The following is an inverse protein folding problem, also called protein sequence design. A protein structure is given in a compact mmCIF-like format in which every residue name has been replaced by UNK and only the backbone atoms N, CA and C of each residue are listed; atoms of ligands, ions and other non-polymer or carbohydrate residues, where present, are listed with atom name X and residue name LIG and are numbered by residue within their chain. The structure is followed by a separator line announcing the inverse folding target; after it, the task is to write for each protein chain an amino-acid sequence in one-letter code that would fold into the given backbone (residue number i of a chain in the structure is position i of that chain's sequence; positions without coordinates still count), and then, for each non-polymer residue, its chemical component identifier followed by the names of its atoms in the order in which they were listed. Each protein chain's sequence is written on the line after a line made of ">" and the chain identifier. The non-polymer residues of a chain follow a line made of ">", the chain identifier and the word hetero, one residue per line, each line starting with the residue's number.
data_IF_078484336669
#
_entry.id   IF_078484336669
#
_cell.length_a   1.000
_cell.length_b   1.000
_cell.length_c   1.000
_cell.angle_alpha   90.00
_cell.angle_beta   90.00
_cell.angle_gamma   90.00
#
_symmetry.space_group_name_H-M   'P 1'
#
loop_
_entity.id
_entity.type
_entity.pdbx_description
1 polymer ?
#
# COMPACT_ATOMS: atom_id res chain seq x y z
N UNK A 1 -21.62 14.03 23.64
CA UNK A 1 -20.13 14.45 23.70
C UNK A 1 -20.21 15.55 22.18
N UNK A 2 -19.27 16.38 22.40
CA UNK A 2 -19.38 17.52 21.00
C UNK A 2 -19.01 16.93 19.72
N UNK A 3 -20.07 17.22 18.86
CA UNK A 3 -19.30 16.83 17.54
C UNK A 3 -17.76 16.68 16.83
N UNK A 4 -17.23 17.46 17.47
CA UNK A 4 -16.10 17.97 17.46
C UNK A 4 -14.94 16.49 18.13
N UNK A 5 -15.25 16.31 19.27
CA UNK A 5 -14.44 15.39 20.09
C UNK A 5 -14.56 14.06 19.46
N UNK A 6 -15.54 13.76 19.08
CA UNK A 6 -16.14 12.55 18.46
C UNK A 6 -15.60 12.37 16.36
N UNK A 7 -15.10 13.44 16.15
CA UNK A 7 -14.24 13.69 15.10
C UNK A 7 -12.69 13.43 15.27
N UNK A 8 -12.52 14.18 16.36
CA UNK A 8 -11.07 13.90 16.58
C UNK A 8 -10.49 12.44 17.44
N UNK A 9 -11.78 11.91 18.00
CA UNK A 9 -11.53 10.45 18.28
C UNK A 9 -11.67 9.54 17.18
N UNK A 10 -12.38 9.90 16.77
CA UNK A 10 -12.53 8.75 15.22
C UNK A 10 -11.20 8.70 14.18
N UNK A 11 -10.49 10.39 14.17
CA UNK A 11 -9.53 10.56 13.13
C UNK A 11 -8.11 10.00 13.77
N UNK A 12 -8.37 9.86 15.30
CA UNK A 12 -7.14 9.49 16.11
C UNK A 12 -7.18 7.73 15.87
N UNK A 13 -8.44 7.34 15.95
CA UNK A 13 -8.59 5.69 15.65
C UNK A 13 -8.20 5.22 14.38
N UNK A 14 -8.62 6.42 13.20
CA UNK A 14 -7.96 6.02 12.59
C UNK A 14 -6.42 5.45 11.95
N UNK A 15 -5.63 6.25 12.82
CA UNK A 15 -4.33 6.69 13.10
C UNK A 15 -3.52 4.93 12.52
N UNK A 16 -3.86 4.45 13.38
CA UNK A 16 -3.45 2.64 13.07
C UNK A 16 -3.86 1.99 11.46
N UNK A 17 -4.73 2.68 10.94
CA UNK A 17 -5.28 2.14 9.81
C UNK A 17 -4.31 3.21 8.46
N UNK A 18 -3.52 4.14 8.97
CA UNK A 18 -2.48 4.76 7.69
C UNK A 18 -1.33 4.21 7.68
N UNK A 19 -0.93 3.33 5.94
CA UNK A 19 0.33 3.05 5.52
C UNK A 19 1.07 4.30 4.91
N UNK A 20 2.24 4.63 5.23
CA UNK A 20 3.22 5.36 4.51
C UNK A 20 4.15 4.56 3.64
N UNK A 21 3.74 4.52 2.00
CA UNK A 21 4.48 4.23 1.41
C UNK A 21 6.13 4.86 1.33
N UNK A 22 6.64 4.22 1.89
CA UNK A 22 8.47 4.40 2.22
C UNK A 22 8.95 4.35 0.56
N UNK A 23 9.24 6.06 -0.44
CA UNK A 23 10.11 6.09 -1.22
C UNK A 23 11.10 7.39 -0.19
N UNK A 24 12.17 6.87 -0.16
CA UNK A 24 13.24 7.54 0.59
C UNK A 24 13.16 9.24 -0.27
N UNK A 25 13.04 10.24 1.02
CA UNK A 25 13.42 11.53 0.57
C UNK A 25 12.18 12.75 0.89
N UNK A 26 10.86 12.67 0.42
CA UNK A 26 9.64 13.17 0.18
C UNK A 26 9.38 12.68 1.87
N UNK A 27 9.11 11.56 2.13
CA UNK A 27 8.58 10.52 2.88
C UNK A 27 8.45 11.41 4.96
N UNK A 28 9.44 12.32 4.85
CA UNK A 28 9.89 12.88 6.10
C UNK A 28 9.47 13.65 6.44
N UNK A 29 8.94 14.53 5.33
CA UNK A 29 8.21 15.72 5.59
C UNK A 29 6.81 15.24 5.43
N UNK A 30 6.39 14.49 4.69
CA UNK A 30 4.79 13.61 4.70
C UNK A 30 4.50 12.91 6.37
N UNK A 31 5.51 12.30 6.94
CA UNK A 31 5.55 12.02 8.26
C UNK A 31 5.05 13.16 8.83
N UNK A 32 5.72 14.05 9.04
CA UNK A 32 5.66 15.56 10.15
C UNK A 32 4.66 15.91 10.06
N UNK A 33 4.01 16.22 8.61
CA UNK A 33 3.11 16.62 8.17
C UNK A 33 1.76 16.09 8.58
N UNK A 34 1.58 14.06 8.60
CA UNK A 34 0.61 13.95 8.78
C UNK A 34 0.83 13.50 9.96
N UNK A 35 1.87 13.70 11.37
CA UNK A 35 1.32 13.95 12.65
C UNK A 35 0.90 14.91 13.31
N UNK A 36 0.28 15.66 12.43
CA UNK A 36 -0.87 16.77 13.14
C UNK A 36 -2.17 15.75 12.92
N UNK A 37 -3.37 16.17 14.09
CA UNK A 37 -3.71 15.34 14.88
C UNK A 37 -5.21 16.37 14.09
N UNK A 38 -4.95 16.43 12.66
CA UNK A 38 -6.82 16.70 12.44
C UNK A 38 -7.26 15.95 11.63
N UNK A 39 -6.95 14.98 10.81
CA UNK A 39 -7.51 14.01 10.62
C UNK A 39 -7.26 14.11 8.63
N UNK A 40 -6.43 15.24 8.50
CA UNK A 40 -5.91 14.85 7.19
C UNK A 40 -4.88 14.33 7.15
N UNK A 41 -4.63 13.63 6.06
CA UNK A 41 -4.21 12.77 5.77
C UNK A 41 -3.39 12.90 4.33
N UNK A 42 -2.18 13.58 3.83
CA UNK A 42 -1.32 13.86 2.67
C UNK A 42 -0.78 12.35 1.77
N UNK A 43 -1.89 12.13 0.89
CA UNK A 43 -1.16 11.44 0.12
C UNK A 43 -0.70 11.70 -0.94
N UNK A 44 0.57 10.99 -1.64
CA UNK A 44 1.30 11.36 -2.39
C UNK A 44 0.74 10.46 -3.57
N UNK A 45 0.19 11.42 -4.80
CA UNK A 45 -0.09 11.24 -6.04
C UNK A 45 1.18 12.11 -6.86
N UNK A 46 2.02 10.71 -7.77
CA UNK A 46 3.74 11.43 -8.35
C UNK A 46 4.08 12.28 -7.31
N UNK A 47 4.18 13.76 -7.91
CA UNK A 47 5.07 14.66 -6.93
C UNK A 47 3.89 15.37 -6.41
N UNK A 48 2.07 15.12 -6.11
CA UNK A 48 1.91 16.11 -5.79
C UNK A 48 1.53 15.26 -4.51
N UNK A 49 0.80 16.20 -3.62
CA UNK A 49 0.21 16.15 -2.02
C UNK A 49 -0.74 16.37 -1.90
N UNK A 50 -1.83 15.35 -2.08
CA UNK A 50 -3.33 15.65 -2.05
C UNK A 50 -3.84 15.23 -0.46
N UNK A 51 -4.51 16.02 -0.08
CA UNK A 51 -4.97 15.86 1.43
C UNK A 51 -6.43 15.01 1.51
N UNK A 52 -6.73 14.20 1.96
CA UNK A 52 -7.18 12.69 2.35
C UNK A 52 -8.56 13.16 3.57
N UNK A 53 -9.38 13.39 4.29
CA UNK A 53 -10.26 12.65 5.02
C UNK A 53 -9.79 11.39 6.02
N UNK A 54 -8.84 11.35 6.05
CA UNK A 54 -9.53 9.95 7.07
C UNK A 54 -9.53 9.20 8.13
N UNK A 55 -11.27 8.81 8.05
CA UNK A 55 -11.66 8.92 9.34
C UNK A 55 -12.61 7.51 9.40
N UNK A 56 -12.90 7.22 10.59
CA UNK A 56 -13.76 5.78 10.88
C UNK A 56 -14.76 6.36 11.19
N UNK A 57 -16.15 5.80 10.65
CA UNK A 57 -17.50 6.04 10.80
C UNK A 57 -17.46 5.36 12.16
N UNK A 58 -16.94 4.45 12.76
CA UNK A 58 -17.54 3.76 14.03
C UNK A 58 -15.51 3.63 14.68
N UNK A 59 -15.15 3.65 15.82
CA UNK A 59 -14.21 2.92 16.43
C UNK A 59 -14.67 1.46 16.95
N UNK A 60 -16.51 2.02 17.33
CA UNK A 60 -17.18 0.46 17.94
C UNK A 60 -16.19 -0.81 16.87
N UNK A 61 -15.91 -1.78 17.84
CA UNK A 61 -15.79 -3.35 16.75
C UNK A 61 -15.77 -3.80 17.81
N UNK A 62 -16.81 -5.66 17.13
CA UNK A 62 -16.61 -6.23 17.96
C UNK A 62 -15.72 -7.41 17.59
N UNK A 63 -14.69 -7.22 17.14
CA UNK A 63 -13.85 -7.88 16.47
C UNK A 63 -12.71 -7.98 17.78
N UNK A 64 -11.69 -9.27 17.58
CA UNK A 64 -11.05 -9.22 18.92
C UNK A 64 -9.79 -9.43 18.32
N UNK A 65 -9.08 -8.15 17.60
CA UNK A 65 -7.83 -8.29 16.84
C UNK A 65 -6.69 -7.84 17.81
N UNK A 66 -5.55 -8.84 18.28
CA UNK A 66 -4.60 -8.97 18.68
C UNK A 66 -3.80 -7.89 18.92
N UNK A 67 -3.77 -7.13 17.69
CA UNK A 67 -3.01 -5.98 17.55
C UNK A 67 -3.68 -4.53 17.81
N UNK A 68 -4.95 -4.43 17.93
CA UNK A 68 -5.78 -3.69 17.31
C UNK A 68 -6.14 -2.62 18.58
N UNK A 69 -6.08 -1.31 18.54
CA UNK A 69 -6.59 -0.60 19.50
C UNK A 69 -8.50 -0.46 20.10
N UNK A 70 -8.80 -0.58 18.17
CA UNK A 70 -9.91 -0.60 18.66
C UNK A 70 -10.87 -2.49 19.19
N UNK A 71 -10.55 -3.05 19.38
CA UNK A 71 -10.48 -4.33 19.68
C UNK A 71 -11.58 -4.58 20.99
N UNK A 72 -12.78 -5.49 20.30
CA UNK A 72 -13.89 -5.25 21.70
C UNK A 72 -13.47 -5.53 23.08
N UNK A 73 -12.23 -6.24 23.22
CA UNK A 73 -11.64 -6.55 25.11
C UNK A 73 -11.39 -5.04 25.17
N UNK A 74 -10.92 -4.21 24.26
CA UNK A 74 -10.34 -2.85 25.14
C UNK A 74 -11.51 -2.43 25.66
N UNK A 75 -10.88 -1.52 26.50
CA UNK A 75 -11.52 -0.33 27.32
C UNK A 75 -11.49 0.98 27.21
N UNK A 76 -11.81 1.36 26.57
CA UNK A 76 -11.41 3.03 25.85
C UNK A 76 -13.09 4.00 25.44
N UNK A 77 -12.65 4.82 25.54
CA UNK A 77 -13.99 5.74 24.94
C UNK A 77 -14.62 5.47 23.54
N UNK A 78 -15.85 4.72 23.14
CA UNK A 78 -16.18 5.06 22.05
C UNK A 78 -16.84 6.16 21.22
N UNK A 79 -17.25 6.26 20.12
CA UNK A 79 -17.77 7.43 19.13
C UNK A 79 -18.19 6.71 17.85
N UNK A 80 -19.17 7.12 17.51
CA UNK A 80 -20.10 6.92 16.52
C UNK A 80 -20.48 8.10 15.76
N UNK A 81 -20.03 8.43 14.33
CA UNK A 81 -20.77 9.18 13.88
C UNK A 81 -21.86 8.89 12.74
N UNK A 82 -22.88 9.31 12.34
CA UNK A 82 -24.51 9.43 11.63
C UNK A 82 -23.60 9.36 10.45
N UNK A 83 -24.09 8.58 8.92
CA UNK A 83 -23.95 9.14 7.65
C UNK A 83 -23.97 10.58 7.28
N UNK A 84 -24.85 11.13 7.81
CA UNK A 84 -25.29 12.33 7.47
C UNK A 84 -24.68 13.16 8.15
N UNK A 85 -24.06 13.13 9.53
CA UNK A 85 -23.54 14.15 9.98
C UNK A 85 -22.09 14.09 9.59
N UNK A 86 -21.13 12.57 9.11
CA UNK A 86 -20.39 12.54 8.72
C UNK A 86 -20.28 13.33 7.30
N UNK A 87 -21.39 12.67 6.42
CA UNK A 87 -21.22 13.58 5.09
C UNK A 87 -21.18 15.04 4.84
N UNK A 88 -22.61 15.97 5.88
CA UNK A 88 -21.92 17.28 6.14
C UNK A 88 -20.27 18.12 6.84
N UNK A 89 -19.95 17.47 7.60
CA UNK A 89 -18.37 17.80 7.83
C UNK A 89 -17.55 17.47 6.93
N UNK A 90 -17.81 16.24 6.09
CA UNK A 90 -16.47 16.08 5.41
C UNK A 90 -16.86 17.35 3.96
N UNK A 91 -18.37 17.45 3.34
CA UNK A 91 -18.25 18.09 2.70
C UNK A 91 -18.26 20.22 3.51
N UNK A 92 -18.41 20.71 3.81
CA UNK A 92 -17.57 21.44 5.10
C UNK A 92 -16.26 21.77 4.58
N UNK A 93 -15.32 21.03 4.80
CA UNK A 93 -13.79 20.50 4.73
C UNK A 93 -13.67 20.63 3.38
N UNK A 94 -14.43 20.10 2.55
CA UNK A 94 -14.48 20.01 0.94
C UNK A 94 -14.43 21.69 0.38
N UNK A 95 -15.35 22.21 0.86
CA UNK A 95 -15.85 23.41 0.54
C UNK A 95 -15.00 24.52 1.32
N UNK A 96 -14.45 24.46 2.15
CA UNK A 96 -13.30 25.25 3.02
C UNK A 96 -11.57 24.92 2.06
N UNK A 97 -11.54 24.11 1.33
CA UNK A 97 -10.48 23.65 0.54
C UNK A 97 -9.30 22.91 1.52
N UNK A 98 -10.04 22.37 2.55
CA UNK A 98 -9.13 21.41 3.38
C UNK A 98 -8.72 20.56 2.68
N UNK A 99 -9.44 19.48 2.40
CA UNK A 99 -9.37 18.27 1.89
C UNK A 99 -9.76 18.53 0.33
N UNK A 100 -9.10 17.10 -0.07
CA UNK A 100 -9.45 16.85 -1.69
C UNK A 100 -10.31 15.52 -1.85
N UNK A 101 -10.10 14.70 -1.23
CA UNK A 101 -10.90 13.23 -0.92
C UNK A 101 -10.75 12.96 0.15
N UNK A 102 -12.02 11.50 0.63
CA UNK A 102 -12.21 10.90 1.49
C UNK A 102 -11.57 9.44 1.73
N UNK A 103 -11.03 9.35 2.90
CA UNK A 103 -10.80 7.81 3.50
C UNK A 103 -11.82 7.42 4.23
N UNK A 104 -12.67 6.11 4.29
CA UNK A 104 -13.87 5.59 5.17
C UNK A 104 -13.03 4.61 5.35
N UNK A 105 -13.34 4.02 6.45
CA UNK A 105 -13.27 2.99 7.17
C UNK A 105 -14.28 2.97 8.91
N UNK A 106 -14.62 1.75 9.20
CA UNK A 106 -14.75 1.58 10.30
C UNK A 106 -14.16 0.75 11.27
N UNK A 107 -14.50 0.50 12.40
CA UNK A 107 -14.92 -0.67 13.10
C UNK A 107 -16.14 -1.46 12.79
N UNK A 108 -16.07 -2.54 13.14
CA UNK A 108 -17.75 -3.27 12.91
C UNK A 108 -18.25 -3.57 14.18
N UNK A 109 -19.38 -2.36 13.98
CA UNK A 109 -20.28 -1.96 15.12
C UNK A 109 -21.21 -3.32 15.54
N UNK A 110 -22.04 -3.97 14.64
CA UNK A 110 -22.85 -4.67 14.71
C UNK A 110 -22.61 -6.07 14.07
N UNK A 111 -22.11 -6.13 12.91
CA UNK A 111 -21.79 -7.24 11.96
C UNK A 111 -21.34 -6.30 10.39
N UNK A 112 -20.89 -6.95 9.89
CA UNK A 112 -19.88 -6.66 8.64
C UNK A 112 -20.96 -5.70 7.37
N UNK A 113 -22.29 -6.45 7.52
CA UNK A 113 -23.12 -5.70 6.36
C UNK A 113 -23.65 -4.47 6.71
N UNK A 114 -24.28 -4.18 8.19
CA UNK A 114 -24.73 -3.37 9.04
C UNK A 114 -23.55 -1.98 8.72
N UNK A 115 -22.38 -2.42 9.16
CA UNK A 115 -21.02 -0.94 9.08
C UNK A 115 -21.09 -0.88 7.49
N UNK A 116 -20.96 -1.91 6.75
CA UNK A 116 -20.88 -1.49 5.47
C UNK A 116 -22.09 -0.42 4.57
N UNK A 117 -23.30 -1.16 5.33
CA UNK A 117 -24.49 -0.40 4.71
C UNK A 117 -24.21 1.36 5.34
N UNK A 118 -23.89 1.46 6.41
CA UNK A 118 -23.58 3.26 7.27
C UNK A 118 -22.38 3.65 6.14
N UNK A 119 -21.26 3.28 5.83
CA UNK A 119 -20.56 3.58 5.18
C UNK A 119 -20.97 3.83 3.84
N UNK A 120 -21.54 2.94 3.10
CA UNK A 120 -22.26 3.23 1.49
C UNK A 120 -23.34 4.50 1.85
N UNK A 121 -23.74 4.43 2.74
CA UNK A 121 -25.14 5.86 2.94
C UNK A 121 -24.39 7.03 3.46
N UNK A 122 -22.92 6.99 3.66
CA UNK A 122 -22.46 8.30 3.79
C UNK A 122 -22.06 8.77 2.51
N UNK A 123 -21.33 7.47 1.86
CA UNK A 123 -20.88 8.04 0.31
C UNK A 123 -22.01 8.54 -0.61
N UNK A 124 -23.26 7.60 -0.10
CA UNK A 124 -24.39 8.01 -1.41
C UNK A 124 -25.11 9.37 -1.17
N UNK A 125 -24.94 9.98 -0.08
CA UNK A 125 -24.94 11.40 0.38
C UNK A 125 -24.28 12.52 -0.60
N UNK A 126 -23.50 12.05 -0.07
CA UNK A 126 -21.89 12.59 -0.73
C UNK A 126 -21.97 12.80 -2.29
N UNK A 127 -22.58 11.62 -3.05
CA UNK A 127 -22.43 11.83 -4.67
C UNK A 127 -23.97 12.41 -5.13
N UNK A 128 -25.18 12.31 -4.30
CA UNK A 128 -26.24 12.58 -4.48
C UNK A 128 -26.70 13.63 -4.04
N UNK A 129 -26.41 14.72 -3.07
CA UNK A 129 -27.04 15.39 -2.30
C UNK A 129 -26.22 16.45 -2.22
N UNK A 130 -24.75 16.01 -2.29
CA UNK A 130 -23.72 17.32 -2.28
C UNK A 130 -23.04 16.99 -3.76
N UNK A 131 -23.41 16.48 -4.32
CA UNK A 131 -23.09 16.38 -5.76
C UNK A 131 -21.44 16.14 -5.88
N UNK A 132 -20.59 15.78 -4.62
CA UNK A 132 -19.62 15.41 -4.99
C UNK A 132 -18.86 14.64 -5.94
N UNK A 133 -18.17 14.83 -6.54
CA UNK A 133 -17.50 14.15 -7.64
C UNK A 133 -15.97 14.13 -7.60
N UNK A 134 -15.49 14.15 -6.36
CA UNK A 134 -14.10 14.17 -6.03
C UNK A 134 -13.80 12.88 -5.41
N UNK A 135 -12.11 12.07 -4.77
CA UNK A 135 -11.96 11.08 -5.00
C UNK A 135 -12.46 10.41 -3.22
N UNK A 136 -13.11 9.24 -3.28
CA UNK A 136 -13.76 8.64 -2.30
C UNK A 136 -12.69 6.98 -2.20
N UNK A 137 -12.07 6.82 -0.77
CA UNK A 137 -12.08 5.30 -0.77
C UNK A 137 -12.50 4.69 0.13
N UNK A 138 -13.22 3.86 0.22
CA UNK A 138 -14.27 3.25 0.95
C UNK A 138 -13.20 1.51 1.17
N UNK A 139 -12.98 1.51 2.55
CA UNK A 139 -12.58 0.08 3.05
C UNK A 139 -13.35 -0.70 3.63
N UNK A 140 -13.83 -1.66 2.51
CA UNK A 140 -14.71 -3.28 2.94
C UNK A 140 -14.06 -3.48 3.80
N UNK A 141 -15.41 -3.82 4.94
CA UNK A 141 -15.43 -4.90 6.20
C UNK A 141 -15.22 -6.57 6.13
N UNK A 142 -14.13 -7.21 6.58
CA UNK A 142 -14.24 -8.23 6.32
C UNK A 142 -15.13 -8.57 6.66
N UNK A 143 -15.90 -9.94 5.92
CA UNK A 143 -17.34 -10.70 5.99
C UNK A 143 -18.45 -9.98 5.54
N UNK A 144 -18.10 -8.76 4.93
CA UNK A 144 -19.59 -8.34 4.15
C UNK A 144 -19.72 -9.17 3.02
N UNK A 145 -21.24 -9.15 2.53
CA UNK A 145 -21.71 -10.01 1.75
C UNK A 145 -21.32 -8.62 0.35
N UNK A 146 -21.14 -10.30 -0.92
CA UNK A 146 -21.13 -9.00 -2.09
C UNK A 146 -21.76 -7.80 -2.90
N UNK A 147 -22.91 -8.50 -2.30
CA UNK A 147 -23.88 -7.61 -2.64
C UNK A 147 -23.88 -5.84 -2.64
N UNK A 148 -23.50 -5.91 -0.82
CA UNK A 148 -22.85 -4.53 -0.14
C UNK A 148 -21.36 -3.98 -0.79
N UNK A 149 -20.68 -5.10 -1.01
CA UNK A 149 -19.42 -4.62 -2.14
C UNK A 149 -19.79 -4.22 -3.57
N UNK A 150 -20.69 -4.35 -4.01
CA UNK A 150 -20.71 -3.74 -5.61
C UNK A 150 -21.35 -2.17 -5.10
N UNK A 151 -22.05 -2.30 -4.29
CA UNK A 151 -22.75 -0.87 -3.97
C UNK A 151 -21.28 0.09 -3.37
N UNK A 152 -20.80 -0.60 -2.63
CA UNK A 152 -19.64 0.28 -2.12
C UNK A 152 -18.85 0.68 -3.68
N UNK A 153 -18.72 -0.23 -4.30
CA UNK A 153 -17.51 -0.01 -5.95
C UNK A 153 -18.30 0.68 -6.31
N UNK A 154 -19.82 0.79 -6.13
CA UNK A 154 -20.82 1.54 -7.66
C UNK A 154 -20.08 3.57 -7.28
N UNK A 155 -20.11 3.67 -5.60
CA UNK A 155 -19.58 4.44 -4.89
C UNK A 155 -18.55 5.44 -4.84
N UNK A 156 -17.52 4.49 -4.28
CA UNK A 156 -15.89 4.66 -4.43
C UNK A 156 -15.46 4.58 -5.69
N UNK A 157 -14.13 5.29 -5.85
CA UNK A 157 -13.03 5.13 -6.69
C UNK A 157 -12.35 3.97 -6.17
N UNK A 158 -11.80 4.42 -5.19
CA UNK A 158 -11.15 2.94 -4.79
C UNK A 158 -11.69 2.49 -3.68
N UNK A 159 -11.70 1.03 -3.43
CA UNK A 159 -12.12 0.01 -2.34
C UNK A 159 -10.87 -0.88 -1.75
N UNK A 160 -10.64 -1.60 -0.51
CA UNK A 160 -9.30 -1.95 0.08
C UNK A 160 -10.19 -3.00 0.93
N UNK A 161 -9.73 -4.03 1.06
CA UNK A 161 -9.69 -5.08 2.60
C UNK A 161 -8.20 -5.06 2.94
N UNK A 162 -8.07 -5.31 4.24
CA UNK A 162 -6.71 -5.86 4.77
C UNK A 162 -6.32 -7.08 4.94
N UNK A 163 -5.73 -7.89 4.69
CA UNK A 163 -5.29 -8.79 4.80
C UNK A 163 -4.49 -9.66 5.82
N UNK A 164 -3.61 -8.27 6.52
CA UNK A 164 -3.09 -8.42 8.31
C UNK A 164 -1.98 -9.28 7.88
N UNK A 165 -2.33 -10.17 7.17
CA UNK A 165 -1.12 -11.23 7.33
C UNK A 165 -1.41 -11.92 6.54
N UNK A 166 0.38 -12.69 6.12
CA UNK A 166 0.61 -13.18 4.60
C UNK A 166 -0.21 -14.62 4.63
N UNK A 167 0.00 -15.31 5.70
CA UNK A 167 -0.47 -16.84 5.52
C UNK A 167 -1.54 -16.79 6.46
N UNK A 168 -2.16 -17.89 6.57
CA UNK A 168 -3.74 -18.21 7.49
C UNK A 168 -3.00 -18.81 8.88
N UNK A 169 -2.05 -18.99 9.15
CA UNK A 169 -1.48 -19.40 10.88
C UNK A 169 -0.94 -17.80 11.31
N UNK A 170 -1.05 -17.27 10.62
CA UNK A 170 -0.25 -16.08 11.20
C UNK A 170 -1.67 -15.19 11.23
N UNK A 171 -2.75 -14.88 10.89
CA UNK A 171 -4.11 -14.43 10.68
C UNK A 171 -4.70 -15.23 11.73
N UNK A 172 -4.84 -16.13 12.31
CA UNK A 172 -5.51 -17.08 13.06
C UNK A 172 -5.10 -16.65 14.43
N UNK A 173 -3.43 -16.72 14.35
CA UNK A 173 -3.00 -15.64 15.69
C UNK A 173 -3.54 -14.32 15.75
N UNK A 174 -3.77 -13.26 14.89
CA UNK A 174 -4.05 -12.50 14.81
C UNK A 174 -5.69 -12.06 15.30
N UNK A 175 -6.38 -13.08 15.15
CA UNK A 175 -7.98 -12.71 15.38
C UNK A 175 -8.34 -14.35 15.52
N UNK A 176 -9.30 -14.49 16.58
CA UNK A 176 -10.22 -15.75 16.39
C UNK A 176 -11.80 -15.49 15.53
N UNK A 177 -12.00 -14.34 15.51
CA UNK A 177 -13.67 -14.21 15.01
C UNK A 177 -13.81 -13.81 13.25
N UNK A 178 -12.73 -13.68 13.06
CA UNK A 178 -12.45 -13.31 11.41
C UNK A 178 -11.81 -14.88 10.66
N UNK A 179 -12.23 -14.95 9.64
CA UNK A 179 -11.85 -16.36 8.44
C UNK A 179 -10.74 -15.26 7.51
N UNK A 180 -9.41 -16.11 7.18
CA UNK A 180 -8.65 -15.15 6.21
C UNK A 180 -9.45 -16.17 4.70
N UNK A 181 -10.10 -16.95 5.00
CA UNK A 181 -10.05 -18.10 3.26
C UNK A 181 -11.55 -16.87 3.24
N UNK A 182 -12.24 -17.15 4.04
CA UNK A 182 -13.63 -16.67 4.11
C UNK A 182 -14.12 -15.06 3.60
N UNK A 183 -13.86 -14.52 5.18
CA UNK A 183 -13.69 -13.10 5.02
C UNK A 183 -13.70 -11.77 4.43
N UNK A 184 -11.68 -12.32 3.98
CA UNK A 184 -10.82 -11.80 3.26
C UNK A 184 -10.74 -12.33 1.91
N UNK A 185 -9.79 -13.44 1.68
CA UNK A 185 -9.47 -13.71 0.30
C UNK A 185 -11.44 -14.01 -0.01
N UNK A 186 -12.45 -14.03 0.12
CA UNK A 186 -13.06 -14.38 -1.33
C UNK A 186 -13.83 -13.09 -1.41
N UNK A 187 -13.56 -12.15 -0.38
CA UNK A 187 -13.87 -10.85 -0.71
C UNK A 187 -12.98 -10.28 -1.89
N UNK A 188 -11.90 -10.39 -1.41
CA UNK A 188 -10.72 -10.10 -2.86
C UNK A 188 -11.13 -10.70 -3.91
N UNK A 189 -11.46 -11.78 -3.88
CA UNK A 189 -12.01 -12.65 -5.26
C UNK A 189 -13.15 -11.73 -5.95
N UNK A 190 -13.95 -11.57 -5.42
CA UNK A 190 -14.99 -10.56 -5.59
C UNK A 190 -15.49 -9.39 -5.87
N UNK A 191 -14.50 -8.62 -5.29
CA UNK A 191 -13.87 -7.37 -6.04
C UNK A 191 -13.02 -7.07 -7.22
N UNK A 192 -12.38 -7.99 -7.55
CA UNK A 192 -11.38 -8.09 -8.63
C UNK A 192 -12.81 -8.86 -9.68
N UNK A 193 -13.59 -9.92 -9.40
CA UNK A 193 -14.31 -10.24 -10.57
C UNK A 193 -15.74 -9.25 -10.91
N UNK A 194 -15.89 -8.44 -10.16
CA UNK A 194 -16.55 -7.20 -10.18
C UNK A 194 -16.38 -6.28 -11.11
N UNK A 195 -15.00 -6.03 -10.71
CA UNK A 195 -14.08 -4.81 -10.88
C UNK A 195 -14.04 -5.62 -12.82
N UNK A 196 -13.69 -6.46 -13.11
CA UNK A 196 -13.14 -7.41 -14.06
C UNK A 196 -14.45 -7.05 -15.34
N UNK A 197 -15.24 -7.51 -14.81
CA UNK A 197 -16.79 -7.63 -15.31
C UNK A 197 -17.23 -5.84 -15.83
N UNK A 198 -16.91 -4.88 -15.20
CA UNK A 198 -17.38 -3.41 -15.04
C UNK A 198 -16.11 -2.84 -14.88
N UNK A 199 -15.46 -2.22 -15.45
CA UNK A 199 -14.22 -1.30 -14.82
C UNK A 199 -15.03 0.26 -14.32
N UNK A 200 -15.93 0.51 -14.09
CA UNK A 200 -16.52 1.71 -13.67
C UNK A 200 -16.50 1.32 -12.01
N UNK A 201 -16.81 0.32 -12.23
CA UNK A 201 -17.20 -0.62 -9.96
C UNK A 201 -15.45 0.13 -9.75
N UNK A 202 -15.33 0.79 -8.74
CA UNK A 202 -14.37 1.08 -7.85
C UNK A 202 -12.83 1.55 -8.98
N UNK A 203 -13.01 2.48 -10.23
CA UNK A 203 -12.15 2.73 -11.32
C UNK A 203 -10.48 2.90 -10.90
N UNK A 204 -10.30 3.04 -9.96
CA UNK A 204 -8.92 3.14 -9.46
C UNK A 204 -8.37 1.97 -9.05
N UNK A 205 -9.02 1.02 -8.70
CA UNK A 205 -9.24 -0.60 -7.93
C UNK A 205 -8.88 -0.98 -6.80
N UNK A 206 -8.60 -1.76 -6.21
CA UNK A 206 -8.52 -2.36 -4.99
C UNK A 206 -7.11 -2.40 -4.73
N UNK A 207 -6.89 -2.80 -3.19
CA UNK A 207 -5.73 -2.41 -2.61
C UNK A 207 -5.82 -3.45 -0.58
N UNK A 208 -4.53 -3.74 -0.39
CA UNK A 208 -4.89 -4.64 0.09
C UNK A 208 -3.22 -3.90 1.52
N UNK A 209 -3.50 -4.59 2.54
CA UNK A 209 -2.53 -4.23 3.55
C UNK A 209 -1.89 -5.42 4.19
N UNK A 210 -0.99 -5.80 4.73
CA UNK A 210 -0.17 -6.76 5.75
C UNK A 210 0.46 -5.89 7.04
N UNK A 211 0.39 -6.54 8.02
CA UNK A 211 0.68 -6.18 8.84
C UNK A 211 2.70 -6.86 9.12
N UNK A 212 3.65 -6.08 9.11
CA UNK A 212 5.11 -6.61 8.96
C UNK A 212 5.51 -7.16 10.27
N UNK A 213 5.72 -7.69 11.11
CA UNK A 213 6.41 -8.22 12.47
C UNK A 213 5.45 -8.37 13.64
N UNK A 214 4.16 -8.31 13.10
CA UNK A 214 3.06 -9.09 14.24
C UNK A 214 3.02 -10.26 14.77
N UNK A 215 3.51 -10.98 13.48
CA UNK A 215 3.80 -12.97 13.51
C UNK A 215 5.11 -12.89 12.74
N UNK A 216 5.16 -14.24 12.81
CA UNK A 216 7.12 -14.60 12.87
C UNK A 216 6.83 -14.59 11.08
N UNK A 217 6.01 -14.17 10.39
CA UNK A 217 5.88 -14.12 9.15
C UNK A 217 7.27 -14.22 8.02
N UNK A 218 8.31 -14.80 7.38
CA UNK A 218 9.08 -14.39 6.73
C UNK A 218 9.02 -13.44 5.79
N UNK A 219 10.16 -12.64 4.93
CA UNK A 219 10.19 -12.17 3.49
C UNK A 219 9.41 -12.66 2.61
N UNK A 220 10.01 -14.13 2.99
CA UNK A 220 9.34 -15.16 1.60
C UNK A 220 8.19 -14.91 1.58
N UNK A 221 7.91 -15.26 2.77
CA UNK A 221 5.95 -15.79 2.73
C UNK A 221 5.16 -14.34 2.37
N UNK A 222 5.41 -12.99 3.02
CA UNK A 222 4.53 -12.21 2.60
C UNK A 222 5.19 -11.79 0.75
N UNK A 223 6.26 -11.59 0.36
CA UNK A 223 6.30 -11.39 -1.18
C UNK A 223 5.39 -12.18 -1.63
N UNK A 224 5.77 -14.11 -1.37
CA UNK A 224 4.41 -14.99 -1.89
C UNK A 224 3.52 -14.48 -2.15
N UNK A 225 2.78 -14.41 -0.84
CA UNK A 225 1.58 -13.76 -0.62
C UNK A 225 1.07 -12.46 -1.87
N UNK A 226 2.04 -11.51 -1.31
CA UNK A 226 1.93 -10.31 -2.90
C UNK A 226 2.09 -10.93 -3.90
N UNK A 227 2.70 -11.31 -4.49
CA UNK A 227 3.00 -12.05 -5.90
C UNK A 227 1.65 -12.21 -6.03
N UNK A 228 0.86 -13.62 -5.59
CA UNK A 228 0.02 -14.43 -5.57
C UNK A 228 -1.06 -13.73 -5.77
N UNK A 229 -1.35 -11.98 -4.70
CA UNK A 229 -2.08 -11.78 -4.79
C UNK A 229 -2.30 -10.50 -6.12
N UNK A 230 -1.43 -9.96 -6.36
CA UNK A 230 -1.27 -9.16 -7.83
C UNK A 230 -1.77 -10.14 -9.02
N UNK A 231 -1.06 -11.18 -9.22
CA UNK A 231 -1.26 -12.29 -10.58
C UNK A 231 -2.83 -13.03 -10.48
N UNK A 232 -3.71 -13.79 -9.02
CA UNK A 232 -4.86 -14.36 -9.08
C UNK A 232 -6.22 -12.80 -8.58
N UNK A 233 -5.63 -11.78 -8.13
CA UNK A 233 -7.12 -10.89 -7.69
C UNK A 233 -6.41 -9.15 -8.05
N UNK A 234 -5.56 -9.31 -9.21
CA UNK A 234 -5.55 -7.77 -9.75
C UNK A 234 -5.55 -7.00 -8.31
N UNK A 235 -4.70 -6.82 -7.14
CA UNK A 235 -4.64 -6.06 -6.60
C UNK A 235 -3.60 -4.69 -7.20
N UNK A 236 -4.05 -3.78 -6.77
CA UNK A 236 -3.00 -2.62 -7.75
C UNK A 236 -2.52 -2.28 -7.02
N UNK A 237 -2.12 -2.37 -5.13
CA UNK A 237 -0.99 -2.09 -4.25
C UNK A 237 -1.24 -2.69 -3.26
N UNK A 238 -0.06 -3.05 -2.39
CA UNK A 238 0.13 -3.74 -1.25
C UNK A 238 0.46 -2.74 -0.47
N UNK A 239 0.00 -2.55 0.80
CA UNK A 239 0.84 -1.85 1.78
C UNK A 239 1.13 -2.55 2.57
N UNK A 240 2.36 -2.62 3.24
CA UNK A 240 3.23 -2.50 4.13
C UNK A 240 3.16 -2.07 5.14
N UNK A 241 2.52 -2.58 6.78
CA UNK A 241 2.42 -1.40 7.91
C UNK A 241 3.79 -2.14 8.76
N UNK A 242 4.16 -0.84 9.56
CA UNK A 242 5.58 -1.96 10.64
C UNK A 242 4.45 -2.13 11.86
N UNK A 243 4.71 -3.30 12.39
CA UNK A 243 3.98 -3.68 13.71
C UNK A 243 4.54 -2.38 15.33
N UNK A 244 3.92 -2.20 15.52
CA UNK A 244 4.15 -1.24 16.58
C UNK A 244 3.18 -1.43 17.67
N UNK A 245 3.58 -1.81 18.67
CA UNK A 245 3.05 -2.33 19.74
C UNK A 245 2.47 -1.32 20.70
N UNK A 246 0.82 -2.00 20.75
CA UNK A 246 -0.27 -0.92 21.15
C UNK A 246 -0.58 -1.23 22.92
N UNK A 247 -0.57 -0.30 23.72
CA UNK A 247 -0.75 -0.65 24.86
C UNK A 247 -2.27 -1.05 25.32
N UNK A 248 -2.37 -2.00 26.48
CA UNK A 248 -3.34 -2.59 26.48
C UNK A 248 -4.16 -3.48 25.18
N UNK A 249 -3.42 -4.08 24.92
CA UNK A 249 -3.73 -5.50 23.80
C UNK A 249 -2.65 -6.29 23.83
N UNK A 250 -3.31 -7.70 23.34
CA UNK A 250 -2.78 -8.84 23.91
C UNK A 250 -1.07 -9.32 22.92
N UNK A 251 -1.04 -8.21 22.22
CA UNK A 251 0.27 -7.78 21.75
C UNK A 251 1.30 -6.35 22.42
N UNK A 252 0.71 -6.38 23.22
CA UNK A 252 1.85 -5.22 23.88
C UNK A 252 3.07 -5.11 24.39
N UNK A 253 3.53 -6.54 24.03
CA UNK A 253 4.56 -7.40 24.61
C UNK A 253 5.58 -7.59 23.54
N UNK A 254 4.80 -7.70 22.49
CA UNK A 254 5.50 -8.24 21.55
C UNK A 254 6.60 -7.39 20.97
N UNK A 255 7.93 -7.51 20.29
CA UNK A 255 8.68 -6.64 19.52
C UNK A 255 8.42 -6.07 18.24
N UNK A 256 8.67 -4.72 18.36
CA UNK A 256 8.07 -3.81 17.65
C UNK A 256 8.65 -4.37 15.94
N UNK A 257 8.41 -3.92 15.14
CA UNK A 257 8.88 -4.17 13.69
C UNK A 257 9.72 -3.16 13.62
N UNK A 258 10.93 -3.49 12.51
CA UNK A 258 12.31 -2.96 12.17
C UNK A 258 11.04 -1.83 10.68
N UNK A 259 11.52 -0.93 11.02
CA UNK A 259 10.56 0.17 9.96
C UNK A 259 11.39 0.01 8.68
N UNK A 260 12.72 -0.18 8.41
CA UNK A 260 13.49 -0.36 7.46
C UNK A 260 13.36 -1.97 6.62
N UNK A 261 12.44 -2.48 7.39
CA UNK A 261 12.40 -3.85 7.10
C UNK A 261 10.97 -3.75 5.90
N UNK A 262 9.91 -2.69 6.24
CA UNK A 262 8.54 -2.70 5.11
C UNK A 262 9.27 -1.80 3.81
N UNK A 263 10.73 -1.04 4.33
CA UNK A 263 11.16 -0.32 3.08
C UNK A 263 11.77 -1.02 2.12
N UNK A 264 12.07 -2.63 2.45
CA UNK A 264 12.73 -3.56 2.01
C UNK A 264 11.81 -4.72 0.62
N UNK A 265 10.61 -4.61 1.62
CA UNK A 265 9.14 -4.97 1.13
C UNK A 265 8.74 -4.38 -0.04
N UNK A 266 8.79 -2.87 0.10
CA UNK A 266 8.05 -2.08 -1.17
C UNK A 266 9.27 -2.15 -2.13
N UNK A 267 10.46 -1.77 -1.41
CA UNK A 267 11.14 -2.14 -3.35
C UNK A 267 11.53 -3.59 -3.55
N UNK A 268 11.01 -4.72 -2.91
CA UNK A 268 11.19 -5.90 -3.23
C UNK A 268 9.87 -6.06 -4.43
N UNK A 269 8.66 -5.50 -4.13
CA UNK A 269 7.31 -5.88 -4.55
C UNK A 269 7.68 -4.60 -5.66
N UNK A 270 8.19 -3.80 -5.77
CA UNK A 270 8.58 -2.75 -7.36
C UNK A 270 9.05 -3.53 -8.47
N UNK A 271 9.88 -4.05 -7.70
CA UNK A 271 10.50 -5.20 -9.03
C UNK A 271 9.93 -6.05 -9.68
N UNK A 272 8.73 -6.77 -9.03
CA UNK A 272 7.30 -7.46 -9.38
C UNK A 272 6.65 -6.21 -10.48
N UNK A 273 6.13 -5.18 -9.99
CA UNK A 273 5.28 -4.25 -10.70
C UNK A 273 6.04 -3.71 -11.91
N UNK A 274 7.02 -3.07 -11.57
CA UNK A 274 7.42 -2.38 -12.44
C UNK A 274 9.28 -3.08 -13.49
N UNK A 275 9.86 -3.77 -12.87
CA UNK A 275 10.88 -4.49 -13.73
C UNK A 275 10.36 -6.12 -14.20
N UNK A 276 9.10 -6.42 -13.94
CA UNK A 276 8.71 -7.90 -14.11
C UNK A 276 9.55 -9.01 -13.46
N UNK A 277 9.81 -8.74 -12.24
CA UNK A 277 10.68 -9.84 -11.71
C UNK A 277 9.70 -10.56 -11.27
N UNK A 278 10.17 -11.66 -11.16
CA UNK A 278 9.55 -13.22 -10.51
C UNK A 278 10.14 -13.60 -9.00
N UNK A 279 9.20 -13.86 -8.54
CA UNK A 279 9.51 -14.53 -7.07
C UNK A 279 10.84 -15.20 -6.90
N UNK A 280 11.22 -16.35 -7.43
CA UNK A 280 12.60 -17.10 -7.68
C UNK A 280 13.52 -15.78 -8.30
N UNK A 281 13.79 -14.68 -8.65
CA UNK A 281 14.99 -13.91 -8.94
C UNK A 281 15.30 -13.23 -7.45
N UNK A 282 14.25 -13.06 -6.87
CA UNK A 282 14.38 -12.58 -5.47
C UNK A 282 15.64 -13.63 -4.84
N UNK A 283 16.55 -12.94 -3.86
CA UNK A 283 17.55 -13.40 -2.85
C UNK A 283 16.95 -13.56 -1.66
N UNK A 284 16.95 -14.24 -0.69
CA UNK A 284 16.41 -14.55 0.30
C UNK A 284 17.77 -14.86 1.26
N UNK A 285 17.81 -14.37 2.28
CA UNK A 285 18.88 -14.99 3.84
C UNK A 285 18.21 -16.81 4.01
N UNK A 286 19.12 -17.37 4.53
CA UNK A 286 18.62 -18.72 5.36
C UNK A 286 17.43 -18.36 6.20
N UNK A 287 17.30 -17.69 6.50
CA UNK A 287 16.36 -17.71 7.72
C UNK A 287 14.67 -17.44 6.81
N UNK A 288 14.49 -16.92 5.26
CA UNK A 288 14.19 -16.57 4.38
C UNK A 288 13.46 -14.89 4.61
N UNK A 289 14.26 -14.15 5.10
CA UNK A 289 14.06 -12.81 5.31
C UNK A 289 15.05 -12.09 4.12
N UNK A 290 14.87 -11.10 3.50
CA UNK A 290 15.53 -10.26 2.46
C UNK A 290 16.73 -9.41 3.43
N UNK A 291 17.89 -9.22 2.97
CA UNK A 291 18.91 -8.47 3.62
C UNK A 291 18.04 -7.39 3.65
N UNK A 292 18.61 -6.42 4.80
CA UNK A 292 18.24 -5.03 5.32
C UNK A 292 18.98 -4.01 4.38
N UNK A 293 20.78 -4.12 4.56
CA UNK A 293 21.49 -2.83 4.52
C UNK A 293 21.65 -2.96 2.70
N UNK A 294 21.07 -3.70 2.00
CA UNK A 294 21.68 -3.21 0.78
C UNK A 294 19.66 -3.26 -0.49
N UNK A 295 19.81 -2.70 -1.42
CA UNK A 295 18.45 -2.75 -2.55
C UNK A 295 17.94 -4.12 -2.82
N UNK A 296 17.18 -4.96 -2.90
CA UNK A 296 16.91 -5.95 -3.47
C UNK A 296 16.84 -5.98 -4.78
N UNK A 297 17.33 -4.95 -5.85
CA UNK A 297 17.59 -5.10 -7.06
C UNK A 297 18.93 -5.48 -7.33
N UNK A 298 19.50 -4.76 -6.50
CA UNK A 298 21.27 -4.83 -6.56
C UNK A 298 21.22 -6.46 -5.98
N UNK A 299 20.72 -6.81 -4.90
CA UNK A 299 21.23 -7.87 -4.43
C UNK A 299 20.77 -9.04 -5.39
N UNK A 300 19.90 -9.11 -5.74
CA UNK A 300 19.76 -9.43 -7.50
C UNK A 300 20.62 -9.57 -8.82
N UNK A 301 21.28 -8.35 -8.65
CA UNK A 301 22.04 -8.08 -9.91
C UNK A 301 23.22 -8.83 -9.18
N UNK A 302 23.84 -8.71 -8.07
CA UNK A 302 25.28 -9.36 -7.95
C UNK A 302 25.22 -10.77 -7.75
N UNK A 303 23.82 -11.75 -7.31
CA UNK A 303 23.85 -12.89 -7.62
C UNK A 303 23.79 -13.81 -8.40
N UNK A 304 23.28 -12.53 -9.58
CA UNK A 304 23.42 -13.21 -11.21
C UNK A 304 24.65 -12.62 -12.29
N UNK A 305 25.78 -13.23 -11.72
CA UNK A 305 26.93 -12.64 -12.74
C UNK A 305 26.71 -13.29 -14.50
N UNK A 306 26.15 -14.13 -14.75
CA UNK A 306 26.11 -14.39 -15.94
C UNK A 306 25.10 -13.64 -16.43
N UNK A 307 24.29 -12.54 -16.19
CA UNK A 307 23.79 -11.60 -17.20
C UNK A 307 24.64 -10.40 -16.97
N UNK A 308 25.32 -9.92 -15.44
CA UNK A 308 25.67 -8.88 -15.86
C UNK A 308 27.46 -8.94 -15.77
N UNK A 309 28.28 -8.10 -16.05
CA UNK A 309 27.68 -6.83 -16.90
C UNK A 309 27.27 -6.61 -18.10
N UNK A 310 25.93 -5.14 -18.50
CA UNK A 310 25.23 -5.78 -19.02
C UNK A 310 25.61 -4.06 -20.47
N UNK A 311 26.01 -4.64 -21.31
CA UNK A 311 26.32 -3.33 -22.38
C UNK A 311 24.89 -2.37 -22.68
N UNK A 312 24.89 -1.09 -21.99
CA UNK A 312 23.89 0.09 -22.37
C UNK A 312 23.55 0.20 -23.43
N UNK A 313 24.69 0.10 -24.84
CA UNK A 313 23.90 0.31 -25.69
C UNK A 313 23.69 -0.62 -27.07
N UNK A 314 23.51 -2.11 -26.17
CA UNK A 314 23.07 -3.30 -26.85
C UNK A 314 21.83 -4.14 -26.05
N UNK A 315 21.42 -3.68 -24.70
CA UNK A 315 20.57 -4.73 -23.97
C UNK A 315 19.12 -3.93 -24.43
N UNK A 316 18.23 -4.79 -24.60
CA UNK A 316 17.07 -4.28 -24.56
C UNK A 316 16.34 -3.50 -23.49
N UNK A 317 15.33 -3.20 -23.67
CA UNK A 317 14.50 -2.07 -22.62
C UNK A 317 14.10 -3.15 -21.52
N UNK A 318 13.85 -4.01 -21.30
CA UNK A 318 13.45 -4.55 -20.63
C UNK A 318 14.75 -5.55 -19.65
N UNK A 319 16.06 -5.75 -20.38
CA UNK A 319 17.22 -5.86 -19.54
C UNK A 319 17.95 -4.12 -19.02
N UNK A 320 17.48 -3.66 -19.78
CA UNK A 320 18.04 -1.95 -19.40
C UNK A 320 17.40 -2.07 -18.00
N UNK A 321 15.81 -2.06 -17.91
CA UNK A 321 14.96 -1.61 -16.51
C UNK A 321 15.43 -2.62 -15.61
N UNK A 322 16.28 -3.91 -15.35
CA UNK A 322 16.91 -4.67 -14.51
C UNK A 322 18.28 -3.99 -14.22
N UNK A 323 18.97 -3.60 -14.90
CA UNK A 323 20.11 -2.83 -14.33
C UNK A 323 20.21 -1.94 -13.03
N UNK A 324 20.49 -2.42 -11.61
CA UNK A 324 20.44 -1.62 -10.55
C UNK A 324 21.14 0.07 -11.30
N UNK A 325 20.60 1.12 -10.68
CA UNK A 325 20.61 2.43 -10.78
C UNK A 325 19.95 2.56 -12.30
N UNK A 326 19.35 2.29 -12.97
CA UNK A 326 18.80 2.29 -14.24
C UNK A 326 17.28 2.08 -13.92
N UNK A 327 16.49 3.01 -14.16
CA UNK A 327 14.81 3.03 -14.17
C UNK A 327 14.19 3.35 -15.59
N UNK A 328 12.65 2.78 -15.12
CA UNK A 328 12.01 2.65 -16.46
C UNK A 328 12.21 3.95 -17.40
N UNK A 329 12.43 5.51 -17.10
CA UNK A 329 12.18 6.66 -17.33
C UNK A 329 14.07 6.51 -17.98
N UNK A 330 15.15 6.62 -17.40
CA UNK A 330 16.05 6.19 -17.45
C UNK A 330 16.18 5.07 -19.26
N UNK A 331 16.11 4.02 -19.26
CA UNK A 331 15.73 3.02 -20.02
C UNK A 331 14.89 3.36 -21.31
N UNK A 332 13.95 4.07 -21.06
CA UNK A 332 13.17 4.88 -22.23
C UNK A 332 14.11 5.99 -22.76
N UNK A 333 15.12 6.70 -22.60
CA UNK A 333 15.75 7.58 -22.67
C UNK A 333 16.81 7.15 -23.34
N UNK A 334 17.65 6.06 -22.96
CA UNK A 334 18.57 5.12 -23.72
C UNK A 334 17.82 4.49 -25.22
N UNK A 335 16.70 3.83 -25.14
CA UNK A 335 16.45 3.11 -26.20
C UNK A 335 15.77 4.46 -26.79
N UNK A 336 15.68 5.58 -26.99
CA UNK A 336 15.07 6.75 -28.01
C UNK A 336 16.47 7.20 -28.06
N UNK A 337 17.58 7.72 -27.30
CA UNK A 337 18.84 7.50 -27.95
C UNK A 337 19.22 6.61 -29.00
N UNK A 338 19.15 5.42 -29.04
CA UNK A 338 19.73 4.21 -29.88
C UNK A 338 19.08 4.39 -31.18
N UNK A 339 17.39 5.22 -31.45
CA UNK A 339 16.50 5.25 -31.90
C UNK A 339 16.91 6.24 -33.16
N UNK A 340 17.56 7.31 -32.43
CA UNK A 340 18.11 8.68 -32.94
C UNK A 340 19.66 7.93 -33.44
N UNK A 341 20.03 7.24 -33.55
CA UNK A 341 21.72 6.63 -34.05
C UNK A 341 22.47 7.26 -33.15
N UNK A 342 22.48 7.89 -31.76
CA UNK A 342 22.62 8.46 -30.57
C UNK A 342 23.50 7.35 -29.96
N UNK A 343 24.69 7.20 -29.64
CA UNK A 343 25.37 6.52 -28.51
C UNK A 343 25.77 6.81 -27.33
N UNK A 344 25.45 6.15 -26.13
CA UNK A 344 26.03 6.35 -24.65
C UNK A 344 27.92 6.03 -24.88
N UNK A 345 28.77 7.06 -24.42
CA UNK A 345 30.16 6.86 -24.77
C UNK A 345 30.57 6.71 -23.57
N UNK A 346 30.32 7.42 -22.24
CA UNK A 346 31.01 7.72 -20.94
C UNK A 346 29.52 7.13 -19.90
N UNK A 347 29.87 7.06 -18.73
CA UNK A 347 28.86 6.87 -17.61
C UNK A 347 28.50 8.33 -17.44
N UNK A 348 28.93 9.28 -18.13
CA UNK A 348 28.65 10.82 -17.64
C UNK A 348 27.21 11.06 -18.17
N UNK A 349 27.02 10.66 -19.27
CA UNK A 349 25.96 10.52 -20.60
C UNK A 349 24.86 9.86 -19.48
N UNK A 350 24.93 8.53 -19.19
CA UNK A 350 24.18 8.42 -18.11
C UNK A 350 23.40 8.75 -17.65
N UNK A 351 24.62 9.16 -16.66
CA UNK A 351 24.15 10.50 -15.76
C UNK A 351 23.32 11.23 -15.92
N UNK A 352 23.25 12.26 -17.22
CA UNK A 352 22.52 13.33 -17.56
C UNK A 352 21.38 12.97 -17.87
N UNK A 353 20.60 11.95 -18.39
CA UNK A 353 19.83 10.95 -18.60
C UNK A 353 19.12 10.78 -17.32
N UNK A 354 19.50 11.03 -16.37
CA UNK A 354 19.06 10.14 -14.86
C UNK A 354 19.26 9.29 -14.39
N UNK A 355 19.84 8.39 -14.74
CA UNK A 355 20.51 7.27 -14.31
C UNK A 355 21.24 7.53 -12.71
N UNK A 356 21.22 6.56 -12.06
CA UNK A 356 22.30 6.58 -10.71
C UNK A 356 23.16 6.11 -10.90
N UNK A 357 24.75 6.56 -11.67
CA UNK A 357 25.90 6.24 -11.85
C UNK A 357 26.88 5.40 -10.97
N UNK A 358 26.79 5.62 -9.77
CA UNK A 358 27.31 4.60 -8.45
C UNK A 358 26.60 3.48 -8.82
N UNK A 359 25.23 3.24 -8.26
CA UNK A 359 24.79 1.83 -9.04
C UNK A 359 24.94 1.25 -9.78
N UNK A 360 24.66 1.84 -11.44
CA UNK A 360 25.32 0.75 -12.66
C UNK A 360 26.40 0.50 -12.34
N UNK A 361 27.66 1.27 -12.02
CA UNK A 361 28.97 1.07 -12.55
C UNK A 361 29.14 -0.69 -12.61
N UNK A 362 28.86 -0.95 -11.61
CA UNK A 362 29.61 -2.64 -11.68
C UNK A 362 28.55 -3.15 -12.19
N UNK A 363 27.58 -2.90 -12.67
CA UNK A 363 26.77 -3.85 -13.81
C UNK A 363 26.31 -3.53 -15.12
N UNK A 364 27.11 -2.39 -15.95
CA UNK A 364 27.17 -2.12 -17.18
C UNK A 364 28.23 -2.46 -17.61
N UNK A 365 28.41 -2.33 -19.53
CA UNK A 365 29.42 -2.07 -20.02
C UNK A 365 28.65 -1.01 -21.24
N UNK A 366 29.79 -0.28 -21.16
CA UNK A 366 29.67 0.88 -22.07
C UNK A 366 30.43 0.97 -23.87
N UNK A 367 30.08 0.57 -24.64
CA UNK A 367 30.86 -0.22 -26.03
C UNK A 367 31.63 -1.69 -25.90
N UNK A 368 31.18 -2.31 -24.69
CA UNK A 368 32.01 -3.91 -24.87
C UNK A 368 33.31 -3.70 -23.22
N UNK A 369 33.77 -2.06 -23.19
CA UNK A 369 34.24 -1.97 -21.83
C UNK A 369 33.75 -1.85 -20.82
N UNK A 370 34.22 -2.07 -19.44
CA UNK A 370 33.90 -2.37 -17.75
C UNK A 370 33.85 -1.33 -17.71
N UNK A 371 33.09 -0.27 -16.61
CA UNK A 371 32.68 0.12 -16.14
C UNK A 371 33.19 0.40 -14.45
N UNK A 372 33.12 -0.40 -13.87
CA UNK A 372 34.17 -1.06 -13.12
C UNK A 372 34.25 -2.31 -13.28
N UNK A 373 35.27 -2.87 -11.63
CA UNK A 373 35.34 -4.17 -11.79
C UNK A 373 34.78 -4.92 -9.82
N UNK A 374 34.10 -6.07 -9.76
CA UNK A 374 33.96 -5.90 -8.96
C UNK A 374 35.23 -6.84 -8.06
#
# INVERSE_FOLDING_TARGET
>A
MSLSKDIQQLTDAAYYDRCNTISYNIDQLIKTINDSNDGIYYAKNGKCLVPLFKILQSNQCNSDCTYCTNCKKHKYQRASISPEALAKVYNQYYQEKKVEGLFLSSGIIKDADTTTEQMIKTAEILRNQYSYKGYIHLKIIPGTNKDYIKQAMQLADRVSINIESATQEGFEKLTTIKDYKIDVLRRLKWIDKLHTRDHHLAPAGHTTQIIVGANDETDNDILKTVYNLRKNYNIKENYFSNFTPIKNTPLEGHNAGKSIRTGRLYQAEHLFSSYNFKLDELHFEKDGNIALDEDPKFIAAENNPEKYPMDVNTASYKELIRVPGIGVKSARRIIHMRKQKKEIKHITDLKKIGANTRKCELFIKIKGSYQSHF
#
